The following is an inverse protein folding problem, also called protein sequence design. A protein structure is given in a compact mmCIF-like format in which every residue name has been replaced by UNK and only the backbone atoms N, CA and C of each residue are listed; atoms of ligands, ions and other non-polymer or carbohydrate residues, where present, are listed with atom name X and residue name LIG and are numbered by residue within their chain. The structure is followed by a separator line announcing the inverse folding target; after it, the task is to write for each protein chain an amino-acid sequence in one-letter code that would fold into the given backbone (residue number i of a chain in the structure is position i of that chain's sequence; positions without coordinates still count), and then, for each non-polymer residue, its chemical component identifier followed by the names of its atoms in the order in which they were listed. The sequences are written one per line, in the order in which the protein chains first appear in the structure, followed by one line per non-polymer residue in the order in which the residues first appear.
data_IF_478968767591
#
_entry.id   IF_478968767591
#
_cell.length_a   1.000
_cell.length_b   1.000
_cell.length_c   1.000
_cell.angle_alpha   90.00
_cell.angle_beta   90.00
_cell.angle_gamma   90.00
#
_symmetry.space_group_name_H-M   'P 1'
#
loop_
_entity.id
_entity.type
_entity.pdbx_description
1 polymer ?
#
# COMPACT_ATOMS: atom_id res chain seq x y z
N UNK A 1 3.45 9.45 -19.17
CA UNK A 1 4.14 8.67 -18.27
C UNK A 1 3.45 8.18 -17.14
N UNK A 2 1.75 8.27 -17.14
CA UNK A 2 0.84 7.76 -16.22
C UNK A 2 0.50 6.28 -16.76
N UNK A 3 0.20 6.21 -18.32
CA UNK A 3 -0.16 5.04 -18.68
C UNK A 3 0.49 3.97 -18.06
N UNK A 4 1.85 3.82 -18.00
CA UNK A 4 3.00 2.73 -17.98
C UNK A 4 3.04 2.43 -16.30
N UNK A 5 2.46 3.12 -15.44
CA UNK A 5 2.14 3.11 -13.82
C UNK A 5 0.70 2.64 -13.80
N UNK A 6 -0.73 2.88 -14.20
CA UNK A 6 -1.78 2.53 -14.47
C UNK A 6 -1.83 0.96 -15.00
N UNK A 7 -1.20 0.56 -16.13
CA UNK A 7 -1.08 -0.55 -16.69
C UNK A 7 -0.38 -1.52 -15.18
N UNK A 8 0.48 -0.94 -14.96
CA UNK A 8 1.99 -1.75 -13.79
C UNK A 8 0.34 -2.30 -12.12
N UNK A 9 -0.37 -1.06 -12.00
CA UNK A 9 -1.19 -1.44 -10.82
C UNK A 9 -2.48 -2.29 -11.71
N UNK A 10 -2.27 -2.43 -12.40
CA UNK A 10 -3.62 -3.52 -13.05
C UNK A 10 -2.97 -4.60 -12.96
N UNK A 11 -1.75 -4.92 -13.79
CA UNK A 11 -0.93 -6.29 -13.50
C UNK A 11 -1.06 -6.86 -11.79
N UNK A 12 -0.78 -5.55 -10.83
CA UNK A 12 -0.57 -6.14 -9.70
C UNK A 12 -2.02 -6.49 -8.92
N UNK A 13 -3.10 -5.77 -9.70
CA UNK A 13 -4.33 -6.82 -9.14
C UNK A 13 -4.75 -7.70 -9.60
N UNK A 14 -3.68 -8.10 -10.67
CA UNK A 14 -4.41 -9.86 -10.87
C UNK A 14 -2.90 -10.56 -10.60
N UNK A 15 -2.12 -10.26 -9.88
CA UNK A 15 -0.84 -11.34 -9.20
C UNK A 15 -1.60 -11.99 -7.97
N UNK A 16 -0.66 -13.27 -8.74
CA UNK A 16 -1.44 -14.57 -7.73
C UNK A 16 -0.21 -15.12 -7.28
N UNK A 17 1.71 -14.54 -7.57
CA UNK A 17 2.87 -15.62 -7.03
C UNK A 17 2.36 -15.55 -5.85
N UNK A 18 1.89 -15.06 -4.55
CA UNK A 18 1.91 -15.19 -3.19
C UNK A 18 0.81 -16.08 -2.90
N UNK A 19 0.91 -17.66 -2.72
CA UNK A 19 0.13 -18.45 -2.42
C UNK A 19 -0.80 -18.59 -0.82
N UNK A 20 0.18 -17.84 -0.11
CA UNK A 20 -0.22 -18.05 1.56
C UNK A 20 -1.10 -17.10 1.35
N UNK A 21 -1.12 -15.72 0.66
CA UNK A 21 -1.76 -14.87 1.19
C UNK A 21 -2.81 -14.32 -0.67
N UNK A 22 -2.62 -15.46 -1.42
CA UNK A 22 -3.48 -15.00 -2.81
C UNK A 22 -5.23 -14.43 -2.70
N UNK A 23 -5.51 -15.26 -1.41
CA UNK A 23 -7.16 -15.04 -1.10
C UNK A 23 -7.21 -13.49 -0.53
N UNK A 24 -6.23 -13.26 -0.38
CA UNK A 24 -6.24 -12.16 0.80
C UNK A 24 -6.31 -11.05 -0.06
N UNK A 25 -7.31 -9.80 0.16
CA UNK A 25 -7.48 -8.51 -0.38
C UNK A 25 -6.29 -7.82 -0.37
N UNK A 26 -5.90 -7.73 -1.86
CA UNK A 26 -4.62 -6.56 -2.24
C UNK A 26 -5.29 -5.11 -2.21
N UNK A 27 -4.57 -4.02 -1.76
CA UNK A 27 -4.80 -2.73 -1.85
C UNK A 27 -5.15 -2.10 -3.47
N UNK A 28 -6.00 -1.44 -3.11
CA UNK A 28 -6.83 -0.78 -4.52
C UNK A 28 -6.04 0.14 -5.28
N UNK A 29 -5.57 0.01 -6.75
CA UNK A 29 -4.70 0.55 -7.82
C UNK A 29 -5.22 1.88 -7.89
N UNK A 30 -6.76 2.30 -7.55
CA UNK A 30 -6.33 4.36 -7.41
C UNK A 30 -5.91 4.76 -6.45
N UNK A 31 -5.57 3.87 -5.42
CA UNK A 31 -5.15 4.70 -3.90
C UNK A 31 -3.69 5.17 -3.85
N UNK A 32 -2.58 5.21 -4.62
CA UNK A 32 -1.15 5.17 -4.77
C UNK A 32 -0.94 6.78 -3.61
N UNK A 33 -1.55 7.58 -4.43
CA UNK A 33 -0.91 8.98 -4.18
C UNK A 33 -0.40 9.57 -5.44
N UNK A 34 0.64 10.43 -5.43
CA UNK A 34 0.72 11.64 -6.29
C UNK A 34 2.09 10.85 -7.00
N UNK A 35 1.66 10.00 -8.56
CA UNK A 35 2.58 9.36 -9.50
C UNK A 35 3.45 10.06 -9.83
N UNK A 36 3.75 11.59 -10.23
CA UNK A 36 4.52 12.29 -10.12
C UNK A 36 5.35 12.79 -9.19
N UNK A 37 5.19 12.08 -7.97
CA UNK A 37 6.03 12.84 -6.80
C UNK A 37 7.73 12.50 -6.55
N UNK A 38 8.67 13.31 -5.70
CA UNK A 38 9.48 13.41 -5.56
C UNK A 38 10.00 12.51 -4.63
N UNK A 39 9.00 12.17 -4.03
CA UNK A 39 9.15 11.33 -3.01
C UNK A 39 8.19 10.19 -2.51
N UNK A 40 8.70 9.07 -2.50
CA UNK A 40 7.99 7.87 -2.41
C UNK A 40 7.91 7.75 -0.53
N UNK A 41 7.02 7.31 -0.31
CA UNK A 41 6.69 6.45 0.92
C UNK A 41 6.01 5.43 0.78
N UNK A 42 6.81 4.25 1.61
CA UNK A 42 6.88 2.57 1.69
C UNK A 42 6.30 2.18 3.24
N UNK A 43 5.67 1.23 3.20
CA UNK A 43 4.88 0.55 4.45
C UNK A 43 5.65 -0.93 4.04
N UNK A 44 5.00 -1.57 5.42
CA UNK A 44 5.68 -2.79 5.26
C UNK A 44 4.54 -3.97 4.42
N UNK A 45 2.93 -3.46 4.62
CA UNK A 45 2.06 -4.00 4.08
C UNK A 45 1.12 -3.29 4.15
N UNK A 46 -0.31 -3.23 3.81
CA UNK A 46 -1.61 -2.81 3.43
C UNK A 46 -2.23 -3.27 5.24
N UNK A 47 -2.62 -2.65 6.12
CA UNK A 47 -3.55 -3.06 7.31
C UNK A 47 -4.80 -2.91 6.78
N UNK A 48 -6.16 -3.75 7.85
CA UNK A 48 -7.57 -3.85 7.74
C UNK A 48 -7.75 -2.78 6.86
N UNK A 49 -7.94 -1.34 7.92
CA UNK A 49 -8.55 0.00 7.96
C UNK A 49 -8.03 0.40 6.48
N UNK A 50 -6.79 0.16 5.92
CA UNK A 50 -6.44 0.91 5.10
C UNK A 50 -7.10 0.30 3.64
N UNK A 51 -6.98 -1.12 3.42
CA UNK A 51 -7.71 -2.01 2.41
C UNK A 51 -8.74 -1.28 2.45
N UNK A 52 -9.44 -1.48 3.87
CA UNK A 52 -11.19 -1.26 3.68
C UNK A 52 -12.08 0.03 3.26
N UNK A 53 -11.26 1.19 3.50
CA UNK A 53 -11.28 2.22 2.72
C UNK A 53 -10.42 3.10 1.45
N UNK A 54 -9.51 2.23 1.21
CA UNK A 54 -8.54 2.34 0.20
C UNK A 54 -8.08 3.58 0.41
N UNK A 55 -7.34 3.93 1.89
CA UNK A 55 -6.79 5.08 1.90
C UNK A 55 -5.33 4.43 3.06
N UNK A 56 -4.25 5.33 2.44
CA UNK A 56 -3.23 4.58 3.15
C UNK A 56 -3.26 5.35 4.38
N UNK A 57 -2.36 4.66 5.53
CA UNK A 57 -1.88 5.38 6.37
C UNK A 57 -3.25 5.89 7.71
N UNK A 58 -3.97 5.30 7.67
CA UNK A 58 -5.08 5.84 8.30
C UNK A 58 -5.52 5.24 9.69
N UNK A 59 -4.99 4.02 9.96
CA UNK A 59 -4.99 3.21 11.78
C UNK A 59 -4.24 4.60 12.53
N UNK A 60 -4.02 3.81 13.77
CA UNK A 60 -3.75 4.57 14.64
C UNK A 60 -2.23 4.87 14.44
N UNK A 61 -1.18 4.00 13.91
CA UNK A 61 0.34 4.55 13.49
C UNK A 61 0.64 5.58 12.74
N UNK A 62 -0.73 5.03 11.56
CA UNK A 62 -0.76 6.14 10.25
C UNK A 62 -1.35 8.02 10.66
N UNK A 63 -2.52 7.85 11.61
CA UNK A 63 -3.10 8.52 12.42
C UNK A 63 -1.42 9.91 12.67
N UNK A 64 -0.67 9.41 13.45
CA UNK A 64 0.33 10.17 14.22
C UNK A 64 1.27 10.25 12.96
N UNK A 65 1.58 9.71 11.85
CA UNK A 65 2.31 10.13 10.74
C UNK A 65 1.65 11.00 10.05
N UNK A 66 0.50 11.33 9.61
CA UNK A 66 -0.16 12.34 9.09
C UNK A 66 -0.30 13.47 9.89
N UNK A 67 -0.27 13.84 11.51
CA UNK A 67 -0.02 14.61 12.40
C UNK A 67 1.53 15.12 12.13
N UNK A 68 2.24 14.88 11.55
CA UNK A 68 3.92 15.29 11.70
C UNK A 68 3.73 15.57 9.98
N UNK A 69 2.32 16.34 8.86
CA UNK A 69 2.38 16.43 8.37
C UNK A 69 1.47 17.88 8.36
N UNK A 70 0.35 17.88 9.34
CA UNK A 70 -0.66 18.97 9.27
C UNK A 70 -0.36 20.32 9.23
N UNK A 71 0.88 20.93 9.43
CA UNK A 71 1.44 22.28 9.49
C UNK A 71 1.72 22.28 7.57
N UNK A 72 1.96 21.49 7.07
CA UNK A 72 1.81 21.34 5.49
C UNK A 72 0.25 21.98 4.50
N UNK A 73 -0.97 21.80 5.25
CA UNK A 73 -1.67 21.45 4.19
C UNK A 73 -2.07 21.35 3.85
N UNK A 74 -1.49 20.04 2.97
CA UNK A 74 -1.56 18.90 2.43
C UNK A 74 -1.57 17.33 2.71
N UNK A 75 -2.30 16.85 2.17
CA UNK A 75 -2.70 15.21 2.68
C UNK A 75 -1.02 14.34 1.83
N UNK A 76 -0.90 13.37 3.02
CA UNK A 76 0.32 12.79 2.35
C UNK A 76 0.16 12.49 0.75
N UNK A 77 -1.34 12.08 0.15
CA UNK A 77 -1.64 11.98 -1.61
C UNK A 77 -1.11 12.48 -2.24
N UNK A 78 -0.82 13.87 -1.61
CA UNK A 78 -0.86 15.01 -2.40
C UNK A 78 0.78 15.05 -2.57
N UNK A 79 1.38 14.50 -1.72
CA UNK A 79 2.95 15.06 -1.18
C UNK A 79 3.98 13.97 -1.94
N UNK A 80 3.54 12.64 -1.48
CA UNK A 80 3.94 11.31 -2.02
C UNK A 80 3.28 10.45 -2.91
N UNK A 81 4.06 9.32 -3.82
CA UNK A 81 3.93 8.44 -4.03
C UNK A 81 3.67 7.84 -2.80
N UNK A 82 2.26 6.72 -2.78
CA UNK A 82 2.64 5.92 -1.64
C UNK A 82 2.13 4.26 -1.60
N UNK A 83 3.22 3.79 -1.30
CA UNK A 83 3.09 2.18 -1.31
C UNK A 83 3.53 0.86 -0.09
N UNK A 84 3.01 -0.07 -0.21
CA UNK A 84 4.19 -1.21 0.64
C UNK A 84 4.89 -1.81 -0.24
N UNK A 85 5.66 -3.05 1.00
CA UNK A 85 6.37 -3.95 0.02
C UNK A 85 5.94 -5.13 -0.40
N UNK A 86 4.30 -5.36 0.29
CA UNK A 86 3.68 -6.16 0.35
C UNK A 86 2.58 -5.52 -0.21
N UNK A 87 1.74 -5.88 -1.33
CA UNK A 87 0.35 -5.62 -1.55
C UNK A 87 -0.63 -6.29 -1.35
N UNK A 88 -0.73 -7.32 -0.52
CA UNK A 88 -2.20 -8.04 0.12
C UNK A 88 -1.88 -7.53 1.27
N UNK A 89 -3.06 -7.57 2.17
CA UNK A 89 -2.98 -6.88 3.30
C UNK A 89 -2.99 -8.76 3.72
N UNK A 90 -1.94 -8.81 4.77
CA UNK A 90 -1.62 -10.05 5.54
C UNK A 90 -2.47 -10.46 6.75
N UNK A 91 -3.75 -10.71 6.56
CA UNK A 91 -5.01 -10.87 7.57
C UNK A 91 -5.01 -11.91 8.15
N UNK A 92 -3.87 -12.70 8.36
CA UNK A 92 -4.09 -14.10 9.40
C UNK A 92 -4.63 -13.86 10.88
N UNK A 93 -5.60 -14.35 11.15
CA UNK A 93 -6.42 -13.94 12.53
C UNK A 93 -7.01 -12.43 12.27
N UNK A 94 -6.64 -12.12 11.38
CA UNK A 94 -7.05 -10.47 11.30
C UNK A 94 -5.95 -9.07 11.85
N UNK A 95 -4.98 -10.05 12.36
CA UNK A 95 -3.84 -9.20 13.03
C UNK A 95 -2.49 -8.52 12.58
N UNK A 96 -2.77 -7.96 11.38
CA UNK A 96 -1.83 -7.29 10.21
C UNK A 96 -0.72 -7.97 10.35
N UNK A 97 -0.46 -9.36 10.27
CA UNK A 97 0.69 -9.94 10.86
C UNK A 97 2.05 -9.24 9.95
N UNK A 98 3.55 -9.79 10.00
CA UNK A 98 4.35 -9.36 9.53
C UNK A 98 4.67 -10.25 8.48
N UNK A 99 4.40 -9.85 6.95
CA UNK A 99 4.72 -10.32 6.16
C UNK A 99 5.81 -11.88 5.74
N UNK A 100 6.10 -12.92 5.35
CA UNK A 100 6.62 -13.70 5.24
C UNK A 100 8.22 -13.44 4.26
N UNK A 101 9.16 -13.75 3.79
CA UNK A 101 10.40 -13.45 3.38
C UNK A 101 9.89 -13.82 2.08
N UNK A 102 9.11 -14.99 1.84
CA UNK A 102 8.86 -15.31 0.19
C UNK A 102 7.77 -14.05 0.18
N UNK A 103 6.91 -13.71 0.73
CA UNK A 103 6.09 -12.64 0.07
C UNK A 103 6.46 -11.69 0.10
N UNK A 104 7.61 -11.33 0.35
CA UNK A 104 8.57 -9.59 0.32
C UNK A 104 9.39 -10.25 -1.15
N UNK A 105 9.84 -11.60 -1.48
CA UNK A 105 10.35 -11.39 -2.07
C UNK A 105 9.96 -12.11 -3.60
N UNK A 106 8.43 -12.69 -3.74
CA UNK A 106 7.59 -12.55 -4.67
C UNK A 106 6.87 -11.22 -5.03
N UNK A 107 6.97 -10.20 -4.11
CA UNK A 107 6.36 -8.49 -4.27
C UNK A 107 7.38 -8.07 -4.91
N UNK A 108 8.65 -8.20 -4.63
CA UNK A 108 9.43 -7.57 -5.60
C UNK A 108 9.83 -7.99 -6.83
N UNK A 109 9.64 -9.07 -7.45
CA UNK A 109 9.37 -9.09 -8.85
C UNK A 109 8.53 -9.23 -9.93
#
# INVERSE_FOLDING_TARGET
MSENVEQLLNEVQGCQKCKTIIDFKKFPSTSHGKIDSKYILVSEAPGKESVTEGKYWIGAGGKILRTCFEDTKKDLEDIFYLTDIVKCWPNENCDNRTPTESEITNCSS
#
